data_IF_143273804532
#
_entry.id   IF_143273804532
#
_cell.length_a   1.000
_cell.length_b   1.000
_cell.length_c   1.000
_cell.angle_alpha   90.00
_cell.angle_beta   90.00
_cell.angle_gamma   90.00
#
_symmetry.space_group_name_H-M   'P 1'
#
loop_
_entity.id
_entity.type
_entity.pdbx_description
1 polymer ?
#
# COMPACT_ATOMS: atom_id res chain seq x y z
N UNK A 1 -29.39 -47.04 -9.47
CA UNK A 1 -30.34 -46.76 -9.22
C UNK A 1 -29.95 -45.96 -8.01
N UNK A 2 -29.98 -44.20 -8.33
CA UNK A 2 -30.13 -43.25 -7.42
C UNK A 2 -30.10 -41.85 -8.56
N UNK A 3 -31.36 -41.74 -8.94
CA UNK A 3 -31.54 -40.58 -9.73
C UNK A 3 -31.71 -39.14 -8.29
N UNK A 4 -30.91 -38.54 -8.83
CA UNK A 4 -31.36 -36.66 -8.87
C UNK A 4 -31.48 -35.97 -7.84
N UNK A 5 -30.19 -35.12 -7.06
CA UNK A 5 -31.15 -33.86 -7.22
C UNK A 5 -32.48 -33.57 -6.14
N UNK A 6 -32.35 -33.11 -4.77
CA UNK A 6 -33.06 -31.32 -5.11
C UNK A 6 -32.34 -31.01 -3.49
N UNK A 7 -32.26 -29.83 -3.73
CA UNK A 7 -31.63 -29.01 -2.05
C UNK A 7 -30.58 -29.12 -1.84
N UNK A 8 -29.70 -28.46 -3.03
CA UNK A 8 -29.12 -26.81 -2.76
C UNK A 8 -30.38 -26.44 -2.60
N UNK A 9 -30.73 -25.31 -1.92
CA UNK A 9 -31.16 -23.95 -1.70
C UNK A 9 -31.71 -23.77 -0.45
N UNK A 10 -30.70 -23.55 0.75
CA UNK A 10 -31.16 -21.94 1.58
C UNK A 10 -29.74 -21.62 2.06
N UNK A 11 -28.99 -20.98 1.31
CA UNK A 11 -28.43 -19.86 1.69
C UNK A 11 -28.66 -19.07 2.63
N UNK A 12 -28.16 -18.55 3.91
CA UNK A 12 -28.78 -17.07 4.34
C UNK A 12 -29.22 -17.59 5.63
N UNK A 13 -28.48 -18.08 6.56
CA UNK A 13 -28.16 -16.76 7.85
C UNK A 13 -27.18 -17.55 9.08
N UNK A 14 -26.15 -16.37 8.91
CA UNK A 14 -25.67 -15.79 10.18
C UNK A 14 -24.84 -17.01 10.95
N UNK A 15 -23.41 -16.75 11.22
CA UNK A 15 -22.73 -17.34 12.58
C UNK A 15 -22.21 -18.56 12.42
N UNK A 16 -20.51 -18.27 11.64
CA UNK A 16 -19.49 -18.52 11.94
C UNK A 16 -18.45 -18.06 11.46
N UNK A 17 -17.82 -16.95 12.37
CA UNK A 17 -16.41 -15.91 12.13
C UNK A 17 -15.43 -17.47 12.24
N UNK A 18 -14.83 -18.18 11.12
CA UNK A 18 -13.80 -18.73 11.34
C UNK A 18 -12.56 -17.60 10.79
N UNK A 19 -12.06 -17.31 11.65
CA UNK A 19 -11.05 -16.76 11.58
C UNK A 19 -9.30 -17.64 11.18
N UNK A 20 -9.66 -18.21 9.70
CA UNK A 20 -8.74 -18.43 8.75
C UNK A 20 -7.69 -17.77 8.53
N UNK A 21 -7.06 -17.46 9.66
CA UNK A 21 -5.28 -17.03 9.57
C UNK A 21 -4.73 -17.87 8.74
N UNK A 22 -4.42 -17.71 6.94
CA UNK A 22 -3.14 -18.14 6.38
C UNK A 22 -2.44 -17.31 6.39
N UNK A 23 -0.85 -16.89 6.72
CA UNK A 23 -0.10 -16.01 6.79
C UNK A 23 0.58 -15.94 5.97
N UNK A 24 -0.19 -15.26 4.35
CA UNK A 24 0.33 -14.71 3.36
C UNK A 24 -0.05 -12.85 3.49
N UNK A 25 -0.56 -12.64 4.34
CA UNK A 25 -0.44 -10.93 5.30
C UNK A 25 0.39 -10.25 5.33
N UNK A 26 1.41 -11.01 5.83
CA UNK A 26 2.54 -10.51 6.59
C UNK A 26 3.69 -10.36 5.31
N UNK A 27 3.50 -10.95 4.38
CA UNK A 27 5.02 -9.73 3.67
C UNK A 27 4.39 -8.74 3.02
N UNK A 28 3.06 -8.80 1.92
CA UNK A 28 2.41 -7.79 1.75
C UNK A 28 2.36 -6.57 2.81
N UNK A 29 1.77 -6.24 3.79
CA UNK A 29 1.63 -5.27 5.19
C UNK A 29 3.44 -5.04 5.30
N UNK A 30 4.34 -6.05 5.10
CA UNK A 30 5.60 -5.83 5.51
C UNK A 30 6.41 -4.81 4.88
N UNK A 31 6.04 -3.67 3.53
CA UNK A 31 6.76 -2.62 3.40
C UNK A 31 5.67 -1.32 3.66
N UNK A 32 4.62 -1.58 3.63
CA UNK A 32 3.53 -0.78 4.48
C UNK A 32 4.00 -0.27 5.85
N UNK A 33 4.28 -1.51 6.84
CA UNK A 33 4.42 -1.25 8.02
C UNK A 33 5.80 -0.27 8.33
N UNK A 34 6.93 -1.01 7.22
CA UNK A 34 8.49 -0.08 7.19
C UNK A 34 7.87 1.41 6.78
N UNK A 35 7.43 1.61 5.90
CA UNK A 35 7.03 2.95 5.21
C UNK A 35 6.36 3.82 6.60
N UNK A 36 5.15 3.50 6.99
CA UNK A 36 4.44 3.92 8.12
C UNK A 36 5.22 4.69 9.04
N UNK A 37 6.20 3.22 9.90
CA UNK A 37 6.82 3.69 11.00
C UNK A 37 8.08 4.46 10.23
N UNK A 38 8.67 4.73 9.51
CA UNK A 38 9.88 5.27 9.10
C UNK A 38 11.31 4.45 8.87
N UNK A 39 10.75 3.24 9.18
CA UNK A 39 12.11 2.54 8.96
C UNK A 39 12.73 2.53 7.97
N UNK A 40 13.51 3.07 7.57
CA UNK A 40 14.32 3.06 5.90
C UNK A 40 15.22 2.09 6.00
N UNK A 41 15.95 1.17 7.07
CA UNK A 41 16.53 0.03 7.19
C UNK A 41 16.00 -0.96 6.74
N UNK A 42 14.73 -0.99 7.28
CA UNK A 42 13.84 -2.48 6.64
C UNK A 42 13.21 -1.73 5.22
N UNK A 43 12.68 -0.77 4.92
CA UNK A 43 12.49 -0.08 3.57
C UNK A 43 13.78 -0.74 2.46
N UNK A 44 14.66 -0.82 2.71
CA UNK A 44 15.96 -0.85 1.80
C UNK A 44 16.08 -2.30 1.81
N UNK A 45 15.89 -2.88 2.44
CA UNK A 45 16.14 -4.59 2.81
C UNK A 45 15.24 -4.93 1.77
N UNK A 46 13.66 -4.55 1.91
CA UNK A 46 12.60 -4.53 1.19
C UNK A 46 12.47 -4.77 -0.01
N UNK A 47 12.81 -3.70 -0.75
CA UNK A 47 13.11 -2.78 -1.83
C UNK A 47 14.48 -3.67 -2.77
N UNK A 48 15.00 -4.43 -1.91
CA UNK A 48 16.70 -5.13 -2.65
C UNK A 48 15.33 -6.42 -3.41
N UNK A 49 14.91 -6.56 -2.34
CA UNK A 49 14.13 -8.13 -3.42
C UNK A 49 13.32 -7.95 -4.50
N UNK A 50 13.46 -8.53 -6.06
CA UNK A 50 12.97 -7.80 -6.53
C UNK A 50 11.18 -8.45 -7.24
N UNK A 51 10.93 -9.74 -5.98
CA UNK A 51 9.33 -9.56 -5.71
C UNK A 51 8.53 -8.72 -4.96
N UNK A 52 9.52 -7.91 -4.32
CA UNK A 52 8.61 -6.68 -3.44
C UNK A 52 8.13 -5.98 -4.46
N UNK A 53 6.77 -5.70 -4.48
CA UNK A 53 6.07 -4.21 -5.52
C UNK A 53 5.60 -3.70 -4.72
N UNK A 54 6.62 -2.57 -4.40
CA UNK A 54 6.80 -1.14 -3.91
C UNK A 54 5.44 -0.14 -4.23
N UNK A 55 4.31 -0.61 -5.29
CA UNK A 55 3.30 -0.01 -5.14
C UNK A 55 2.12 -0.66 -5.07
N UNK A 56 2.12 -1.77 -4.47
CA UNK A 56 1.17 -2.86 -3.68
C UNK A 56 0.18 -1.76 -3.11
N UNK A 57 -0.95 -1.80 -3.15
CA UNK A 57 -1.90 -0.57 -2.48
C UNK A 57 -2.43 -1.99 -0.95
N UNK A 58 -2.46 -1.55 -0.13
CA UNK A 58 -3.38 -2.05 0.91
C UNK A 58 -4.65 -1.83 1.04
N UNK A 59 -5.52 -2.81 2.42
CA UNK A 59 -7.14 -2.78 2.57
C UNK A 59 -7.62 -1.29 2.03
N UNK A 60 -6.76 -0.08 2.36
CA UNK A 60 -7.31 1.25 2.38
C UNK A 60 -6.95 1.92 0.68
N UNK A 61 -6.44 1.06 0.13
CA UNK A 61 -6.05 1.37 -1.74
C UNK A 61 -4.46 2.24 -1.19
N UNK A 62 -3.97 2.44 0.19
CA UNK A 62 -2.32 3.49 0.70
C UNK A 62 -1.18 2.16 0.03
N UNK A 63 -0.58 3.04 -0.72
CA UNK A 63 0.93 2.47 -1.17
C UNK A 63 1.85 2.95 0.10
N UNK A 64 2.69 1.53 0.12
CA UNK A 64 3.79 2.93 1.18
C UNK A 64 4.03 4.01 0.90
N UNK A 65 4.50 4.72 -0.40
CA UNK A 65 4.43 5.75 -0.39
C UNK A 65 3.66 6.67 0.16
N UNK A 66 2.40 6.33 0.04
CA UNK A 66 1.15 7.32 1.02
C UNK A 66 1.04 7.01 2.31
N UNK A 67 1.37 6.57 3.21
CA UNK A 67 2.10 6.35 4.19
C UNK A 67 2.90 7.20 4.89
N UNK A 68 4.62 6.41 3.93
CA UNK A 68 5.98 7.33 3.86
C UNK A 68 5.15 8.85 4.18
N UNK A 69 4.37 9.35 3.27
CA UNK A 69 4.24 10.86 2.67
C UNK A 69 3.32 11.58 3.73
N UNK A 70 2.69 10.74 4.09
CA UNK A 70 1.68 11.43 4.97
C UNK A 70 2.00 11.15 6.49
N UNK A 71 3.30 10.79 6.54
CA UNK A 71 3.67 10.49 8.15
C UNK A 71 5.01 11.21 7.82
N UNK A 72 5.55 11.79 6.95
CA UNK A 72 6.88 12.91 6.75
C UNK A 72 8.19 12.32 6.78
N UNK A 73 7.98 11.00 6.72
CA UNK A 73 9.59 10.25 6.21
C UNK A 73 10.13 10.05 5.31
N UNK A 74 10.52 11.77 4.92
CA UNK A 74 11.22 12.08 4.30
C UNK A 74 12.30 10.94 3.03
N UNK A 75 13.23 10.30 4.59
CA UNK A 75 13.89 9.34 3.58
C UNK A 75 13.91 8.11 3.44
N UNK A 76 12.39 7.36 3.42
CA UNK A 76 11.68 6.83 3.43
C UNK A 76 10.95 7.02 1.92
N UNK A 77 10.66 8.02 1.50
CA UNK A 77 10.00 8.93 0.25
C UNK A 77 10.85 8.84 -0.32
N UNK A 78 12.11 9.57 -0.56
CA UNK A 78 12.92 9.25 -1.19
C UNK A 78 13.96 8.09 -1.65
N UNK A 79 13.82 7.33 -0.84
CA UNK A 79 13.93 5.97 -1.37
C UNK A 79 12.99 5.06 -2.45
N UNK A 80 11.81 5.32 -2.10
CA UNK A 80 10.63 5.23 -2.33
C UNK A 80 10.64 5.54 -3.70
N UNK A 81 10.60 6.68 -4.38
CA UNK A 81 10.94 7.37 -5.18
C UNK A 81 12.31 7.72 -6.53
N UNK A 82 12.63 6.31 -5.72
CA UNK A 82 14.44 6.26 -5.81
C UNK A 82 14.18 4.90 -6.93
N UNK A 83 12.75 3.95 -6.73
CA UNK A 83 12.21 2.84 -7.60
C UNK A 83 11.81 3.44 -9.28
N UNK A 84 12.75 2.43 -10.01
CA UNK A 84 12.35 2.70 -11.30
C UNK A 84 11.04 2.75 -12.02
N UNK A 85 9.75 2.27 -11.33
CA UNK A 85 8.52 2.10 -11.84
C UNK A 85 7.43 2.02 -10.37
N UNK A 86 8.19 3.51 -9.42
CA UNK A 86 7.33 3.55 -8.48
C UNK A 86 5.64 4.65 -8.97
N UNK A 87 4.77 4.37 -8.92
CA UNK A 87 3.87 5.12 -9.21
C UNK A 87 3.45 6.44 -8.42
N UNK A 88 4.33 7.69 -8.50
CA UNK A 88 3.96 8.36 -7.24
C UNK A 88 2.66 9.32 -7.25
N UNK A 89 1.73 9.09 -8.59
CA UNK A 89 0.63 9.65 -8.57
C UNK A 89 -0.73 8.47 -8.30
N UNK A 90 -0.54 7.48 -7.95
CA UNK A 90 -1.69 6.28 -7.54
C UNK A 90 -2.43 7.24 -6.32
N UNK A 91 -3.42 6.97 -6.99
CA UNK A 91 -5.21 7.26 -5.62
C UNK A 91 -5.09 6.07 -5.05
N UNK A 92 -5.50 6.56 -3.70
CA UNK A 92 -5.89 5.70 -2.49
C UNK A 92 -7.39 5.34 -2.61
N UNK A 93 -8.22 4.41 -1.92
CA UNK A 93 -9.97 4.27 -2.19
C UNK A 93 -10.13 5.80 -2.05
N UNK A 94 -10.08 6.29 -1.20
CA UNK A 94 -10.85 8.01 -1.13
C UNK A 94 -10.32 9.00 -2.33
N UNK A 95 -9.52 8.57 -3.22
CA UNK A 95 -9.21 9.17 -4.36
C UNK A 95 -7.86 10.48 -3.83
N UNK A 96 -7.32 10.19 -2.73
CA UNK A 96 -5.86 10.61 -2.18
C UNK A 96 -4.77 9.99 -3.13
N UNK A 97 -3.87 11.01 -3.68
CA UNK A 97 -2.42 10.61 -3.64
C UNK A 97 -1.74 11.16 -2.93
N UNK A 98 -0.56 10.44 -2.54
CA UNK A 98 0.77 10.82 -1.47
C UNK A 98 1.12 12.41 -1.34
N UNK A 99 1.00 13.10 -2.47
CA UNK A 99 1.08 14.14 -2.04
C UNK A 99 -0.16 15.05 -1.56
N UNK A 100 -1.42 14.64 -1.73
CA UNK A 100 -2.52 14.90 -0.58
C UNK A 100 -2.31 15.07 1.05
N UNK A 101 -1.83 13.48 1.21
CA UNK A 101 -1.95 13.28 2.66
C UNK A 101 -0.30 14.09 2.89
N UNK A 102 0.54 14.31 2.58
CA UNK A 102 1.51 15.45 2.86
C UNK A 102 1.13 16.43 3.19
N UNK A 103 0.40 17.30 2.40
CA UNK A 103 -0.22 18.16 2.30
C UNK A 103 -1.47 18.42 3.74
N UNK A 104 -1.86 16.91 3.69
CA UNK A 104 -3.03 17.39 5.07
C UNK A 104 -2.40 17.52 6.21
N UNK A 105 -1.22 16.92 6.35
CA UNK A 105 -0.39 16.57 7.48
C UNK A 105 0.94 17.65 7.23
N UNK A 106 0.90 18.76 6.80
CA UNK A 106 1.97 19.92 6.60
C UNK A 106 3.06 19.31 6.37
N UNK A 107 3.01 18.39 5.67
CA UNK A 107 4.74 17.92 5.72
C UNK A 107 5.36 18.61 4.46
N UNK A 108 5.89 19.88 4.57
CA UNK A 108 6.47 20.96 4.25
C UNK A 108 7.44 20.03 2.87
N UNK A 109 8.39 19.59 3.55
CA UNK A 109 9.51 19.11 2.93
C UNK A 109 9.55 17.66 1.67
N UNK A 110 8.19 16.66 2.50
CA UNK A 110 8.10 15.67 1.08
C UNK A 110 7.29 16.41 0.38
N UNK A 111 6.30 17.78 1.00
CA UNK A 111 5.79 17.78 -0.71
C UNK A 111 6.38 18.71 -1.74
N UNK A 112 7.20 19.35 -0.97
CA UNK A 112 8.41 19.94 -2.13
C UNK A 112 9.34 18.57 -3.28
N UNK A 113 9.70 17.63 -2.20
CA UNK A 113 10.26 16.24 -3.13
C UNK A 113 9.07 15.65 -3.85
N UNK A 114 8.02 15.57 -3.38
CA UNK A 114 6.96 14.74 -4.17
C UNK A 114 6.66 15.42 -5.66
N UNK A 115 6.45 17.47 -5.38
CA UNK A 115 6.25 17.97 -6.49
C UNK A 115 7.11 18.11 -7.33
N UNK A 116 8.72 17.79 -7.26
CA UNK A 116 9.81 17.51 -8.16
C UNK A 116 9.83 16.20 -8.67
N UNK A 117 9.59 15.74 -7.89
CA UNK A 117 9.11 13.70 -8.83
C UNK A 117 7.74 13.86 -9.81
N UNK A 118 6.64 14.15 -9.26
CA UNK A 118 5.78 14.25 -9.69
C UNK A 118 5.90 14.78 -11.28
N UNK A 119 6.04 16.29 -11.31
CA UNK A 119 6.48 16.97 -12.65
C UNK A 119 7.53 16.47 -13.43
N UNK A 120 8.10 15.76 -13.32
CA UNK A 120 9.11 15.05 -13.96
C UNK A 120 9.52 13.83 -14.83
N UNK A 121 7.71 13.19 -14.28
CA UNK A 121 6.89 12.02 -14.78
C UNK A 121 6.03 12.28 -15.46
N UNK A 122 5.74 13.41 -16.22
CA UNK A 122 5.53 13.74 -17.29
C UNK A 122 5.81 13.88 -18.82
N UNK A 123 7.02 12.89 -19.28
CA UNK A 123 7.86 12.42 -20.10
C UNK A 123 7.67 11.28 -20.99
#
# INVERSE_FOLDING_TARGET
>A
MNSSSSEQDLASHTEQIQMNFVPTAYFWNSLHIAAEQGDIQKVNQLCSDPRVDVNKQDDLGDTPLHLAAGKGHIEVVRKLLSMRNIAVNKENIFGEIPLDLALDNDHEEVVALLLVYGTDSSQ
#
